data_IF_659263912600
#
_entry.id   IF_659263912600
#
_cell.length_a   1.000
_cell.length_b   1.000
_cell.length_c   1.000
_cell.angle_alpha   90.00
_cell.angle_beta   90.00
_cell.angle_gamma   90.00
#
_symmetry.space_group_name_H-M   'P 1'
#
loop_
_entity.id
_entity.type
_entity.pdbx_description
1 polymer ?
#
# COMPACT_ATOMS: atom_id res chain seq x y z
N UNK A 1 -15.93 27.60 7.42
CA UNK A 1 -17.00 26.40 6.94
C UNK A 1 -16.28 25.65 6.67
N UNK A 2 -15.57 24.64 7.44
CA UNK A 2 -14.08 24.04 6.86
C UNK A 2 -14.00 22.45 7.23
N UNK A 3 -14.54 22.10 8.18
CA UNK A 3 -14.42 20.71 8.96
C UNK A 3 -15.40 19.38 8.16
N UNK A 4 -16.42 19.49 7.99
CA UNK A 4 -17.85 19.08 8.00
C UNK A 4 -17.37 18.54 6.27
N UNK A 5 -17.32 19.36 5.38
CA UNK A 5 -16.88 18.61 3.78
C UNK A 5 -15.65 18.10 3.92
N UNK A 6 -15.08 17.81 4.83
CA UNK A 6 -13.72 17.33 4.57
C UNK A 6 -13.60 15.45 5.26
N UNK A 7 -15.12 15.51 5.82
CA UNK A 7 -15.63 13.69 6.49
C UNK A 7 -15.92 12.63 4.93
N UNK A 8 -16.74 14.05 4.32
CA UNK A 8 -17.50 13.20 3.28
C UNK A 8 -16.46 13.36 2.13
N UNK A 9 -15.70 13.71 1.61
CA UNK A 9 -14.51 14.35 0.79
C UNK A 9 -14.31 12.42 -0.14
N UNK A 10 -14.21 12.86 -1.11
CA UNK A 10 -14.14 11.47 -2.02
C UNK A 10 -12.90 11.69 -2.80
N UNK A 11 -12.05 10.92 -2.97
CA UNK A 11 -10.84 10.82 -3.82
C UNK A 11 -11.05 10.43 -5.55
N UNK A 12 -11.26 11.35 -6.22
CA UNK A 12 -11.73 11.44 -7.51
C UNK A 12 -10.66 10.43 -8.52
N UNK A 13 -9.38 10.15 -8.03
CA UNK A 13 -8.33 8.78 -8.53
C UNK A 13 -8.92 7.60 -8.62
N UNK A 14 -9.19 7.61 -7.53
CA UNK A 14 -9.69 6.34 -6.51
C UNK A 14 -11.26 5.72 -7.53
N UNK A 15 -12.13 6.82 -7.75
CA UNK A 15 -13.03 6.85 -8.35
C UNK A 15 -13.08 6.86 -10.02
N UNK A 16 -12.19 7.51 -10.64
CA UNK A 16 -12.15 7.40 -11.95
C UNK A 16 -11.10 6.00 -12.60
N UNK A 17 -10.40 5.47 -11.76
CA UNK A 17 -10.31 4.48 -11.75
C UNK A 17 -10.98 3.11 -11.88
N UNK A 18 -11.81 3.12 -10.86
CA UNK A 18 -12.88 2.11 -10.57
C UNK A 18 -14.07 2.19 -12.01
N UNK A 19 -14.34 3.61 -12.18
CA UNK A 19 -15.38 3.53 -13.49
C UNK A 19 -14.66 3.42 -14.59
N UNK A 20 -13.25 3.52 -14.87
CA UNK A 20 -12.58 2.91 -16.27
C UNK A 20 -12.51 1.54 -16.07
N UNK A 21 -11.96 0.88 -14.81
CA UNK A 21 -12.49 -0.64 -14.84
C UNK A 21 -13.80 -1.18 -15.34
N UNK A 22 -14.98 -0.20 -15.09
CA UNK A 22 -15.97 -0.70 -15.92
C UNK A 22 -16.55 -0.20 -17.01
N UNK A 23 -16.15 0.49 -17.45
CA UNK A 23 -16.03 0.71 -19.10
C UNK A 23 -14.88 0.10 -19.86
N UNK A 24 -13.98 -0.81 -19.12
CA UNK A 24 -12.78 -2.23 -19.81
C UNK A 24 -13.91 -3.21 -19.44
N UNK A 25 -14.89 -3.30 -18.90
CA UNK A 25 -15.27 -4.66 -18.64
C UNK A 25 -15.42 -5.37 -17.50
N UNK A 26 -15.11 -4.63 -16.53
CA UNK A 26 -14.49 -5.03 -15.21
C UNK A 26 -15.49 -5.17 -14.53
N UNK A 27 -15.55 -6.28 -13.83
CA UNK A 27 -17.38 -6.22 -12.83
C UNK A 27 -16.68 -6.11 -11.35
N UNK A 28 -17.25 -5.67 -10.26
CA UNK A 28 -17.10 -5.55 -9.09
C UNK A 28 -16.30 -6.98 -8.49
N UNK A 29 -15.19 -6.22 -7.98
CA UNK A 29 -14.69 -7.20 -6.64
C UNK A 29 -15.04 -7.58 -5.79
N UNK A 30 -14.99 -8.87 -4.85
CA UNK A 30 -15.37 -8.91 -3.64
C UNK A 30 -14.13 -8.94 -2.62
N UNK A 31 -12.97 -8.55 -3.00
CA UNK A 31 -11.36 -7.73 -2.07
C UNK A 31 -11.42 -6.80 -2.05
N UNK A 32 -11.71 -6.19 -0.94
CA UNK A 32 -12.01 -4.90 -0.01
C UNK A 32 -10.76 -3.74 -0.90
N UNK A 33 -9.64 -4.77 -1.01
CA UNK A 33 -7.92 -3.96 -1.64
C UNK A 33 -8.60 -3.95 -3.04
N UNK A 34 -8.92 -3.87 -3.57
CA UNK A 34 -9.03 -4.21 -5.21
C UNK A 34 -9.60 -2.80 -5.34
N UNK A 35 -9.32 -2.15 -6.24
CA UNK A 35 -9.76 -1.08 -6.77
C UNK A 35 -11.43 -0.99 -7.37
N UNK A 36 -11.58 -2.11 -8.03
CA UNK A 36 -12.85 -3.30 -8.37
C UNK A 36 -13.67 -3.06 -7.46
N UNK A 37 -13.50 -3.11 -5.69
CA UNK A 37 -14.30 -2.93 -4.85
C UNK A 37 -15.74 -1.95 -4.79
N UNK A 38 -16.43 -2.33 -4.55
CA UNK A 38 -18.19 -1.22 -4.81
C UNK A 38 -17.76 -0.37 -4.03
N UNK A 39 -16.79 0.22 -2.69
CA UNK A 39 -17.22 0.57 -1.73
C UNK A 39 -16.26 1.90 -1.61
N UNK A 40 -15.81 2.78 -1.69
CA UNK A 40 -14.82 3.57 -1.23
C UNK A 40 -15.08 4.63 -0.01
N UNK A 41 -14.48 4.31 0.74
CA UNK A 41 -14.05 5.00 1.91
C UNK A 41 -13.93 6.57 2.21
N UNK A 42 -15.04 7.70 3.11
CA UNK A 42 -14.15 8.93 2.30
C UNK A 42 -12.66 9.24 3.07
N UNK A 43 -12.29 9.75 2.06
CA UNK A 43 -10.49 10.17 1.98
C UNK A 43 -9.91 9.34 1.64
N UNK A 44 -10.22 7.68 1.33
CA UNK A 44 -9.42 6.40 1.22
C UNK A 44 -9.30 6.58 -0.54
N UNK A 45 -7.50 6.31 -0.47
CA UNK A 45 -7.40 6.04 -2.21
C UNK A 45 -7.24 4.83 -2.26
N UNK A 46 -7.81 3.92 -3.61
CA UNK A 46 -7.55 2.94 -4.31
C UNK A 46 -7.44 3.43 -5.57
N UNK A 47 -6.49 3.98 -5.88
CA UNK A 47 -5.95 4.05 -7.48
C UNK A 47 -4.63 3.07 -7.59
N UNK A 48 -4.46 2.32 -6.67
CA UNK A 48 -3.21 1.52 -7.01
C UNK A 48 -3.69 -0.03 -7.26
N UNK A 49 -3.60 -0.29 -8.30
CA UNK A 49 -4.45 -1.60 -8.78
C UNK A 49 -3.38 -2.74 -8.46
N UNK A 50 -4.19 -3.92 -8.17
CA UNK A 50 -3.95 -4.90 -6.76
C UNK A 50 -3.47 -6.19 -8.09
N UNK A 51 -3.54 -6.98 -7.69
CA UNK A 51 -3.13 -8.27 -8.48
C UNK A 51 -4.57 -9.01 -8.90
N UNK A 52 -5.27 -8.71 -8.53
CA UNK A 52 -7.10 -9.00 -8.43
C UNK A 52 -7.65 -8.32 -10.13
N UNK A 53 -7.24 -6.86 -9.59
CA UNK A 53 -7.85 -5.82 -11.18
C UNK A 53 -6.73 -6.39 -12.07
N UNK A 54 -5.36 -6.60 -11.88
CA UNK A 54 -4.88 -7.27 -13.08
C UNK A 54 -5.31 -8.49 -13.96
N UNK A 55 -5.39 -9.33 -13.02
CA UNK A 55 -6.09 -10.26 -13.28
C UNK A 55 -7.70 -10.66 -13.99
N UNK A 56 -8.25 -9.79 -13.83
CA UNK A 56 -9.23 -9.49 -14.29
C UNK A 56 -9.23 -8.70 -15.65
N UNK A 57 -8.16 -7.67 -15.93
CA UNK A 57 -7.82 -6.75 -17.02
C UNK A 57 -7.38 -8.14 -18.02
N UNK A 58 -6.45 -8.89 -17.80
CA UNK A 58 -6.00 -10.14 -18.21
C UNK A 58 -6.62 -10.86 -18.80
N UNK A 59 -7.80 -11.51 -18.04
CA UNK A 59 -8.49 -12.35 -18.50
C UNK A 59 -9.25 -11.98 -19.08
N UNK A 60 -9.56 -10.39 -19.49
CA UNK A 60 -10.50 -9.83 -20.44
C UNK A 60 -9.56 -9.66 -21.86
N UNK A 61 -8.37 -9.51 -21.73
CA UNK A 61 -7.56 -8.53 -22.85
C UNK A 61 -6.29 -9.27 -23.23
N UNK A 62 -5.57 -10.59 -22.40
CA UNK A 62 -5.00 -11.15 -23.00
C UNK A 62 -3.52 -10.55 -21.24
N UNK A 63 -2.22 -11.17 -21.48
CA UNK A 63 -1.23 -11.02 -20.86
C UNK A 63 -0.58 -9.51 -21.60
N UNK A 64 0.18 -8.74 -21.05
CA UNK A 64 1.21 -7.93 -21.58
C UNK A 64 2.18 -8.73 -21.81
N UNK A 65 2.80 -8.65 -22.65
CA UNK A 65 4.10 -9.38 -22.96
C UNK A 65 6.10 -9.10 -22.22
N UNK A 66 5.67 -7.57 -22.08
CA UNK A 66 6.17 -7.21 -21.02
C UNK A 66 6.34 -7.10 -19.72
N UNK A 67 5.32 -7.27 -19.03
CA UNK A 67 5.15 -8.02 -17.84
C UNK A 67 4.74 -9.49 -17.30
N UNK A 68 4.99 -9.73 -16.11
CA UNK A 68 4.87 -10.57 -15.35
C UNK A 68 4.13 -10.92 -14.21
N UNK A 69 2.88 -11.56 -14.54
CA UNK A 69 2.37 -11.37 -13.11
C UNK A 69 2.84 -11.99 -11.60
N UNK A 70 3.74 -12.79 -12.25
CA UNK A 70 4.79 -13.51 -11.31
C UNK A 70 5.12 -12.47 -10.10
N UNK A 71 5.68 -10.82 -10.95
CA UNK A 71 6.63 -10.52 -10.52
C UNK A 71 5.64 -9.54 -9.44
N UNK A 72 4.50 -9.15 -9.82
CA UNK A 72 3.64 -8.65 -9.10
C UNK A 72 3.07 -9.57 -7.75
N UNK A 73 2.81 -10.79 -7.98
CA UNK A 73 2.40 -11.46 -6.37
C UNK A 73 4.40 -11.27 -5.71
N UNK A 74 5.32 -11.48 -6.05
CA UNK A 74 6.36 -11.59 -5.28
C UNK A 74 6.32 -10.18 -4.59
N UNK A 75 5.83 -9.09 -5.35
CA UNK A 75 5.87 -7.74 -4.74
C UNK A 75 4.86 -7.59 -3.55
N UNK A 76 3.90 -8.36 -3.88
CA UNK A 76 2.38 -8.39 -3.03
C UNK A 76 3.18 -9.30 -1.34
N UNK A 77 3.86 -10.72 -1.88
CA UNK A 77 4.06 -11.61 -0.49
C UNK A 77 5.57 -10.53 -0.10
N UNK A 78 6.23 -9.40 -0.69
CA UNK A 78 7.49 -9.01 0.12
C UNK A 78 6.16 -7.80 1.36
N UNK A 79 5.13 -7.01 0.46
CA UNK A 79 4.52 -6.67 1.46
C UNK A 79 3.58 -6.76 2.93
N UNK A 80 3.72 -8.11 2.32
CA UNK A 80 2.86 -9.44 3.45
C UNK A 80 3.81 -9.70 4.39
N UNK A 81 5.03 -9.65 4.15
CA UNK A 81 5.92 -10.21 4.98
C UNK A 81 5.65 -9.41 6.89
N UNK A 82 5.68 -9.93 8.04
CA UNK A 82 4.97 -9.49 9.26
C UNK A 82 6.48 -8.64 9.32
N UNK A 83 6.74 -7.07 10.08
CA UNK A 83 7.91 -6.83 10.65
C UNK A 83 8.36 -7.77 11.30
N UNK A 84 9.85 -8.45 10.67
CA UNK A 84 10.51 -8.99 10.96
C UNK A 84 11.08 -8.59 12.28
N UNK A 85 11.13 -9.29 13.43
CA UNK A 85 11.62 -8.77 15.03
C UNK A 85 12.93 -8.10 14.46
N UNK A 86 13.35 -6.93 14.71
CA UNK A 86 14.73 -6.33 14.21
C UNK A 86 15.25 -7.33 15.41
N UNK A 87 16.13 -7.61 14.95
CA UNK A 87 17.71 -8.18 15.92
C UNK A 87 18.39 -7.26 15.81
N UNK A 88 18.56 -6.16 17.04
CA UNK A 88 18.95 -5.26 17.33
C UNK A 88 20.41 -5.89 17.88
N UNK A 89 20.82 -7.01 18.25
CA UNK A 89 21.90 -7.67 18.69
C UNK A 89 23.01 -8.25 18.09
N UNK A 90 23.91 -7.81 17.11
CA UNK A 90 24.73 -7.90 16.57
C UNK A 90 26.09 -6.54 16.07
N UNK A 91 26.76 -6.78 16.91
CA UNK A 91 27.78 -5.84 15.92
C UNK A 91 28.08 -4.63 17.26
N UNK A 92 28.51 -4.59 17.97
CA UNK A 92 28.86 -2.98 18.50
C UNK A 92 28.98 -2.02 17.95
N UNK A 93 28.40 -0.82 18.31
CA UNK A 93 28.96 0.55 18.09
C UNK A 93 27.90 1.63 19.42
N UNK A 94 28.62 1.30 20.41
CA UNK A 94 28.09 2.06 21.10
C UNK A 94 28.33 4.23 21.19
N UNK A 95 27.42 4.17 20.51
CA UNK A 95 27.05 6.01 19.70
C UNK A 95 28.23 6.38 20.66
N UNK A 96 29.29 7.06 20.48
CA UNK A 96 30.31 7.94 21.19
C UNK A 96 29.24 8.88 22.07
N UNK A 97 28.15 9.53 21.25
CA UNK A 97 27.33 10.68 22.43
C UNK A 97 26.72 10.19 23.20
N UNK A 98 26.13 8.82 23.95
CA UNK A 98 25.16 8.32 24.47
C UNK A 98 26.23 8.20 25.73
N UNK A 99 27.75 7.73 25.86
CA UNK A 99 28.52 7.65 26.65
C UNK A 99 29.12 8.92 27.23
N UNK A 100 29.17 10.28 26.26
CA UNK A 100 29.55 11.51 26.75
C UNK A 100 28.30 12.20 27.67
N UNK A 101 26.92 11.68 27.36
CA UNK A 101 26.05 12.31 28.14
C UNK A 101 25.91 11.77 29.64
N UNK A 102 26.26 10.06 29.69
CA UNK A 102 26.09 9.46 31.05
C UNK A 102 27.20 10.13 31.84
N UNK A 103 28.18 10.19 31.21
CA UNK A 103 29.84 10.60 31.83
C UNK A 103 29.42 11.59 32.77
N UNK A 104 28.56 12.99 31.70
CA UNK A 104 27.88 14.63 32.09
C UNK A 104 27.46 14.08 33.59
N UNK A 105 26.18 13.42 33.44
CA UNK A 105 24.85 12.99 34.28
C UNK A 105 25.39 12.89 35.54
N UNK A 106 26.68 11.42 35.56
CA UNK A 106 26.59 10.76 36.73
C UNK A 106 28.13 11.22 37.79
N UNK A 107 28.50 12.54 36.98
CA UNK A 107 29.70 13.19 37.86
C UNK A 107 29.40 14.87 38.44
N UNK A 108 28.14 14.74 38.16
CA UNK A 108 27.64 16.14 38.81
C UNK A 108 27.19 15.94 40.33
#
# INVERSE_FOLDING_TARGET
>A
MDAEAAHAAVDLESVATHEIGHVLGLGHSSSPAAVMYPSLRPREKKAELTVDDVEGAQWLYGSNPGFSLSSLYAQDAASMSPPGRSSWIAAGSVNLVCAVLVILVTHL
#
